data_IF_830267907558
#
_entry.id   IF_830267907558
#
_cell.length_a   1.000
_cell.length_b   1.000
_cell.length_c   1.000
_cell.angle_alpha   90.00
_cell.angle_beta   90.00
_cell.angle_gamma   90.00
#
_symmetry.space_group_name_H-M   'P 1'
#
loop_
_entity.id
_entity.type
_entity.pdbx_description
1 polymer ?
#
# COMPACT_ATOMS: atom_id res chain seq x y z
N UNK A 1 -3.44 25.17 -9.31
CA UNK A 1 -3.75 25.21 -8.29
C UNK A 1 -3.21 24.03 -7.92
N UNK A 2 -2.46 23.57 -7.07
CA UNK A 2 -1.29 22.23 -7.06
C UNK A 2 -2.31 21.13 -6.34
N UNK A 3 -2.47 20.21 -7.05
CA UNK A 3 -2.83 18.68 -7.05
C UNK A 3 -2.73 18.06 -5.59
N UNK A 4 -1.14 17.86 -5.41
CA UNK A 4 -0.20 17.62 -4.60
C UNK A 4 0.49 18.18 -3.73
N UNK A 5 0.68 18.06 -2.67
CA UNK A 5 1.87 18.52 -2.01
C UNK A 5 3.22 17.39 -2.10
N UNK A 6 3.89 17.36 -0.66
CA UNK A 6 4.82 16.74 -0.53
C UNK A 6 4.34 14.99 -0.41
N UNK A 7 5.06 14.42 -0.99
CA UNK A 7 4.52 12.93 -1.00
C UNK A 7 5.79 12.16 -0.19
N UNK A 8 5.37 10.94 0.70
CA UNK A 8 6.32 10.14 1.82
C UNK A 8 6.97 9.01 0.51
N UNK A 9 5.38 8.35 0.10
CA UNK A 9 5.59 6.88 -0.60
C UNK A 9 5.09 7.33 -1.63
N UNK A 10 5.62 6.50 -2.75
CA UNK A 10 4.31 6.26 -4.12
C UNK A 10 4.96 5.01 -4.78
N UNK A 11 4.13 4.36 -5.07
CA UNK A 11 4.05 3.05 -5.74
C UNK A 11 2.89 2.63 -6.99
N UNK A 12 4.07 2.46 -8.30
CA UNK A 12 3.44 2.56 -9.20
C UNK A 12 2.56 0.87 -9.72
N UNK A 13 1.09 1.27 -10.34
CA UNK A 13 0.87 -0.06 -10.95
C UNK A 13 1.70 -0.84 -12.49
N UNK A 14 2.56 -1.56 -12.10
CA UNK A 14 3.59 -1.82 -13.42
C UNK A 14 4.20 -0.87 -14.17
N UNK A 15 3.86 -0.61 -15.72
CA UNK A 15 3.73 0.32 -16.57
C UNK A 15 1.96 0.79 -17.23
N UNK A 16 1.39 0.80 -15.68
CA UNK A 16 -0.36 1.51 -16.26
C UNK A 16 -0.38 3.18 -15.51
N UNK A 17 -1.24 3.94 -15.98
CA UNK A 17 -1.48 5.01 -15.71
C UNK A 17 -1.74 5.11 -13.66
N UNK A 18 -1.99 4.40 -13.22
CA UNK A 18 -2.50 4.11 -11.44
C UNK A 18 -1.27 4.19 -11.12
N UNK A 19 -1.05 4.65 -9.98
CA UNK A 19 -0.51 5.58 -8.33
C UNK A 19 -1.00 5.39 -7.32
N UNK A 20 -0.33 4.68 -6.40
CA UNK A 20 -1.08 4.92 -5.20
C UNK A 20 0.11 5.98 -4.21
N UNK A 21 -0.73 6.19 -4.06
CA UNK A 21 0.63 7.97 -3.20
C UNK A 21 -0.05 7.85 -1.36
N UNK A 22 1.24 8.37 -0.95
CA UNK A 22 0.94 8.61 0.14
C UNK A 22 1.86 9.83 1.10
N UNK A 23 1.15 10.75 1.28
CA UNK A 23 1.89 12.28 1.41
C UNK A 23 2.43 11.96 2.49
N UNK A 24 3.48 12.78 2.87
CA UNK A 24 4.64 12.96 3.39
C UNK A 24 5.35 14.26 3.87
N UNK A 25 6.84 14.21 4.50
CA UNK A 25 7.67 15.51 4.22
C UNK A 25 7.30 16.46 4.67
N UNK A 26 8.00 17.60 4.13
CA UNK A 26 7.74 18.93 4.84
C UNK A 26 6.75 19.67 4.81
N UNK A 27 5.62 19.27 3.17
CA UNK A 27 4.94 20.31 2.84
C UNK A 27 3.66 19.31 2.60
N UNK A 28 3.04 18.28 3.35
CA UNK A 28 2.34 17.49 2.52
C UNK A 28 0.90 18.14 2.50
N UNK A 29 -0.33 17.67 1.85
CA UNK A 29 -1.48 18.19 1.45
C UNK A 29 -2.14 17.20 2.06
N UNK A 30 -2.04 16.45 1.71
CA UNK A 30 -2.81 15.29 2.70
C UNK A 30 -1.86 14.24 3.89
N UNK A 31 -3.57 14.22 4.85
CA UNK A 31 -2.68 12.97 5.43
C UNK A 31 -1.65 11.89 5.56
N UNK A 32 -0.49 11.62 5.86
CA UNK A 32 0.28 10.09 5.92
C UNK A 32 -0.01 9.01 6.41
N UNK A 33 -1.62 9.04 6.98
CA UNK A 33 -2.44 7.78 7.30
C UNK A 33 -2.98 7.35 6.17
N UNK A 34 -3.10 8.03 5.07
CA UNK A 34 -3.80 8.49 3.65
C UNK A 34 -3.37 7.48 2.46
N UNK A 35 -4.27 6.84 1.86
CA UNK A 35 -3.36 6.27 0.41
C UNK A 35 -4.42 7.11 -0.30
N UNK A 36 -3.78 7.79 -1.62
CA UNK A 36 -4.58 8.03 -2.48
C UNK A 36 -4.28 7.33 -3.52
N UNK A 37 -5.30 6.53 -5.03
CA UNK A 37 -5.06 6.15 -6.02
C UNK A 37 -5.05 7.06 -6.94
N UNK A 38 -3.75 7.29 -7.68
CA UNK A 38 -4.03 8.52 -8.65
C UNK A 38 -4.05 7.89 -9.85
N UNK A 39 -4.96 8.21 -10.61
CA UNK A 39 -5.21 7.96 -12.17
C UNK A 39 -4.32 9.33 -13.03
N UNK A 40 -3.42 8.98 -14.18
CA UNK A 40 -3.04 10.36 -14.93
C UNK A 40 -3.51 10.44 -15.82
N UNK A 41 -4.28 9.80 -16.18
CA UNK A 41 -5.21 9.65 -17.41
C UNK A 41 -6.42 10.55 -17.82
N UNK A 42 -6.73 10.68 -16.00
CA UNK A 42 -8.22 10.92 -16.11
C UNK A 42 -7.55 12.62 -14.83
N UNK A 43 -6.45 12.36 -14.58
CA UNK A 43 -5.66 13.43 -13.94
C UNK A 43 -6.48 13.70 -12.56
N UNK A 44 -7.29 12.51 -11.84
CA UNK A 44 -7.90 12.67 -10.74
C UNK A 44 -7.82 11.41 -9.24
N UNK A 45 -8.04 11.75 -8.28
CA UNK A 45 -7.86 10.55 -7.13
C UNK A 45 -9.16 9.44 -7.56
N UNK A 46 -8.80 8.53 -7.63
CA UNK A 46 -10.10 7.66 -8.14
C UNK A 46 -10.23 6.60 -6.87
N UNK A 47 -9.53 6.33 -5.84
CA UNK A 47 -10.17 5.78 -4.38
C UNK A 47 -9.01 6.58 -3.70
N UNK A 48 -9.46 6.76 -2.32
CA UNK A 48 -9.49 6.85 -1.12
C UNK A 48 -9.17 6.32 0.09
N UNK A 49 -8.50 5.72 1.09
CA UNK A 49 -8.14 5.06 1.82
C UNK A 49 -7.38 5.14 3.21
N UNK A 50 -7.91 5.90 4.17
CA UNK A 50 -8.03 6.32 5.52
C UNK A 50 -7.49 5.42 6.71
N UNK A 51 -6.20 5.13 7.23
CA UNK A 51 -6.02 4.18 8.36
C UNK A 51 -5.82 4.84 9.73
N UNK A 52 -6.03 4.01 10.73
CA UNK A 52 -5.80 4.50 12.76
C UNK A 52 -4.31 4.95 12.47
N UNK A 53 -3.67 4.19 12.14
CA UNK A 53 -1.54 5.24 12.33
C UNK A 53 -1.57 5.16 10.82
N UNK A 54 0.08 6.03 10.93
CA UNK A 54 0.44 6.22 9.67
C UNK A 54 1.34 4.89 8.63
N UNK A 55 0.51 5.59 7.13
CA UNK A 55 1.11 4.42 6.10
C UNK A 55 2.84 3.98 6.45
N UNK A 56 3.24 3.47 6.60
CA UNK A 56 4.79 2.72 6.83
C UNK A 56 5.25 2.32 5.01
N UNK A 57 4.30 1.66 4.11
CA UNK A 57 4.28 0.97 2.98
C UNK A 57 3.04 0.89 2.30
N UNK A 58 2.87 1.16 0.88
CA UNK A 58 2.03 0.51 -0.11
C UNK A 58 2.46 -0.11 -1.51
N UNK A 59 2.07 -1.39 -1.44
CA UNK A 59 2.43 -2.45 -2.82
C UNK A 59 1.05 -2.62 -3.32
N UNK A 60 1.18 -2.21 -4.60
CA UNK A 60 0.64 -2.42 -5.59
C UNK A 60 0.52 -3.61 -6.64
N UNK A 61 -0.57 -4.17 -6.97
CA UNK A 61 -0.35 -5.32 -7.98
C UNK A 61 -2.07 -5.19 -8.56
N UNK A 62 -2.35 -5.94 -10.07
CA UNK A 62 -3.05 -5.83 -10.83
C UNK A 62 -4.24 -5.96 -10.03
N UNK A 63 -4.65 -7.00 -8.60
CA UNK A 63 -5.58 -7.79 -8.50
C UNK A 63 -5.59 -7.30 -6.59
N UNK A 64 -4.59 -6.73 -6.43
CA UNK A 64 -4.54 -6.33 -4.98
C UNK A 64 -4.04 -5.02 -4.42
N UNK A 65 -3.71 -3.96 -3.61
CA UNK A 65 -3.57 -2.94 -3.01
C UNK A 65 -3.22 -3.53 -1.64
N UNK A 66 -2.25 -3.51 -1.18
CA UNK A 66 -1.70 -3.76 -0.09
C UNK A 66 -0.61 -2.52 0.43
N UNK A 67 -1.44 -2.37 2.33
CA UNK A 67 -0.84 -0.95 2.82
C UNK A 67 -0.44 -1.47 4.64
N UNK A 68 0.85 -1.02 4.26
CA UNK A 68 1.09 -1.48 5.28
C UNK A 68 1.85 -0.37 6.98
N UNK A 69 0.75 -0.70 7.88
CA UNK A 69 1.05 0.13 9.22
C UNK A 69 1.88 -0.61 10.02
N UNK A 70 2.25 -0.02 11.12
CA UNK A 70 3.68 -0.20 11.97
C UNK A 70 2.89 -1.60 12.89
N UNK A 71 1.67 -1.93 12.72
CA UNK A 71 1.74 -3.55 13.42
C UNK A 71 0.53 -4.44 12.33
N UNK A 72 0.34 -3.64 11.63
CA UNK A 72 -0.71 -4.03 10.63
C UNK A 72 -0.37 -4.27 9.01
N UNK A 73 -0.93 -5.19 8.29
CA UNK A 73 -1.09 -5.20 7.07
C UNK A 73 -2.18 -5.12 6.22
N UNK A 74 -3.13 -4.66 5.62
CA UNK A 74 -3.95 -4.67 5.40
C UNK A 74 -3.98 -5.12 3.65
N UNK A 75 -5.01 -5.82 3.42
CA UNK A 75 -4.80 -6.63 1.95
C UNK A 75 -6.18 -5.93 1.31
N UNK A 76 -6.05 -5.69 0.28
CA UNK A 76 -7.88 -5.09 -0.26
C UNK A 76 -7.40 -5.88 -1.81
N UNK A 77 -8.70 -5.91 -2.42
CA UNK A 77 -9.05 -6.59 -4.04
C UNK A 77 -8.75 -5.13 -4.57
N UNK A 78 -8.58 -4.77 -6.05
CA UNK A 78 -7.87 -4.11 -6.63
C UNK A 78 -8.31 -4.22 -8.22
N UNK A 79 -8.38 -3.89 -9.23
CA UNK A 79 -8.90 -2.53 -9.06
C UNK A 79 -10.45 -2.06 -8.70
N UNK A 80 -11.54 -2.86 -9.14
CA UNK A 80 -13.02 -2.62 -8.80
C UNK A 80 -13.80 -3.52 -8.76
N UNK A 81 -14.36 -4.11 -7.77
CA UNK A 81 -14.46 -3.29 -6.55
C UNK A 81 -13.50 -3.33 -5.69
N UNK A 82 -12.95 -2.13 -5.19
CA UNK A 82 -12.03 -2.24 -4.28
C UNK A 82 -12.62 -2.58 -2.79
N UNK A 83 -12.38 -3.69 -1.88
CA UNK A 83 -12.63 -4.32 -0.65
C UNK A 83 -11.53 -4.91 -0.09
N UNK A 84 -11.77 -4.42 1.38
CA UNK A 84 -10.78 -4.99 2.20
C UNK A 84 -11.06 -6.85 2.07
N UNK A 85 -9.79 -7.50 1.79
CA UNK A 85 -9.84 -9.07 2.33
C UNK A 85 -9.98 -9.54 3.43
N UNK A 86 -8.57 -8.80 4.02
CA UNK A 86 -8.32 -9.15 5.38
C UNK A 86 -7.30 -8.19 6.02
N UNK A 87 -7.25 -8.62 6.94
CA UNK A 87 -5.84 -7.84 7.48
C UNK A 87 -4.63 -8.92 8.45
N UNK A 88 -3.68 -8.60 7.89
CA UNK A 88 -2.61 -9.49 9.05
C UNK A 88 -1.98 -8.61 10.57
N UNK A 89 -2.19 -8.97 11.68
CA UNK A 89 -1.65 -8.35 12.63
C UNK A 89 -0.14 -8.75 12.44
N UNK A 90 0.71 -7.83 12.81
CA UNK A 90 2.33 -7.79 12.77
C UNK A 90 3.08 -7.67 14.08
N UNK A 91 3.95 -8.72 14.24
CA UNK A 91 5.19 -6.89 15.56
C UNK A 91 5.24 -6.10 14.92
N UNK A 92 5.92 -5.32 15.75
CA UNK A 92 6.02 -3.90 15.13
C UNK A 92 7.18 -3.48 13.54
N UNK A 93 6.61 -3.65 13.09
CA UNK A 93 7.23 -3.27 11.41
C UNK A 93 7.94 -1.36 11.17
N UNK A 94 8.48 -1.23 11.58
CA UNK A 94 8.75 0.32 11.88
C UNK A 94 9.58 1.04 10.55
N UNK A 95 9.95 0.18 9.70
CA UNK A 95 10.75 0.11 8.36
C UNK A 95 9.33 -0.60 7.35
N UNK A 96 8.10 -0.83 7.72
CA UNK A 96 6.73 -0.89 6.94
C UNK A 96 7.52 -1.81 5.90
N UNK A 97 8.64 -2.90 6.14
CA UNK A 97 9.07 -4.10 5.50
C UNK A 97 8.30 -5.28 4.61
N UNK A 98 7.78 -5.47 3.60
CA UNK A 98 6.31 -5.95 3.32
C UNK A 98 7.25 -6.60 1.62
N UNK A 99 7.22 -7.38 1.12
CA UNK A 99 6.93 -7.42 -0.69
C UNK A 99 5.68 -8.68 -0.56
N UNK A 100 5.14 -8.88 -2.00
CA UNK A 100 4.20 -8.91 -2.30
C UNK A 100 4.83 -10.41 -3.80
N UNK A 101 4.50 -11.28 -3.89
CA UNK A 101 4.76 -12.09 -5.27
C UNK A 101 3.97 -11.26 -6.51
N UNK A 102 4.90 -10.68 -7.41
CA UNK A 102 4.54 -10.06 -8.52
C UNK A 102 3.93 -11.13 -9.59
N UNK A 103 4.23 -12.88 -9.48
CA UNK A 103 3.40 -13.76 -10.68
C UNK A 103 1.94 -13.50 -10.24
N UNK A 104 1.15 -13.13 -11.49
CA UNK A 104 -0.01 -13.07 -11.31
C UNK A 104 -0.87 -14.78 -11.28
N UNK A 105 0.10 -15.84 -12.46
CA UNK A 105 -0.21 -16.73 -12.34
C UNK A 105 0.59 -18.06 -11.47
N UNK A 106 1.04 -17.38 -10.89
CA UNK A 106 1.81 -18.68 -9.58
C UNK A 106 0.59 -19.14 -8.77
N UNK A 107 0.89 -20.42 -8.81
CA UNK A 107 -0.06 -21.51 -8.09
C UNK A 107 -0.38 -20.88 -6.28
N UNK A 108 0.61 -19.91 -5.86
CA UNK A 108 0.48 -19.44 -4.78
C UNK A 108 1.01 -17.76 -5.17
N UNK A 109 -0.13 -16.91 -4.16
CA UNK A 109 -0.15 -15.83 -4.26
C UNK A 109 0.28 -15.53 -2.88
N UNK A 110 1.91 -15.28 -2.83
CA UNK A 110 2.81 -14.99 -1.41
C UNK A 110 2.80 -13.65 -0.85
N UNK A 111 2.16 -13.29 0.22
CA UNK A 111 2.57 -11.77 0.88
C UNK A 111 3.59 -12.44 2.17
N UNK A 112 4.93 -11.81 1.83
CA UNK A 112 6.02 -11.86 2.94
C UNK A 112 6.38 -10.58 3.61
N UNK A 113 6.40 -10.88 5.51
CA UNK A 113 6.99 -9.74 6.02
C UNK A 113 7.83 -10.10 7.34
N UNK A 114 8.36 -9.33 8.09
CA UNK A 114 9.07 -9.68 9.05
C UNK A 114 8.38 -10.73 10.15
N UNK A 115 9.03 -11.88 10.63
CA UNK A 115 7.67 -12.40 11.79
C UNK A 115 7.79 -12.09 13.19
N UNK A 116 7.02 -12.25 13.78
CA UNK A 116 7.48 -12.38 15.36
C UNK A 116 8.26 -13.05 15.99
N UNK A 117 8.83 -14.21 15.38
CA UNK A 117 10.06 -14.58 16.19
C UNK A 117 11.52 -13.60 15.13
N UNK A 118 12.34 -12.82 16.28
CA UNK A 118 13.36 -12.43 16.04
C UNK A 118 14.39 -13.28 14.68
N UNK A 119 14.78 -12.68 13.35
CA UNK A 119 15.75 -13.57 11.93
C UNK A 119 14.67 -14.34 11.57
N UNK A 120 13.11 -14.09 11.76
CA UNK A 120 12.16 -15.02 10.98
C UNK A 120 11.49 -14.01 9.72
N UNK A 121 10.88 -15.00 8.70
CA UNK A 121 9.89 -13.85 7.86
C UNK A 121 8.82 -15.27 8.00
N UNK A 122 7.74 -14.37 7.92
CA UNK A 122 6.51 -15.04 7.62
C UNK A 122 5.90 -14.58 6.23
N UNK A 123 5.02 -16.16 5.83
CA UNK A 123 4.53 -16.18 4.41
C UNK A 123 3.15 -16.47 4.67
N UNK A 124 2.25 -15.56 3.92
CA UNK A 124 0.75 -15.83 3.83
C UNK A 124 0.29 -15.85 2.68
#
# INVERSE_FOLDING_TARGET
>A
MELMGSVGYCEMLYRTNLLAIVAGGARPKFADNTVLVYDDISKKFVLEFTFSSFVKNVKLRRDKLVVVLSHQIHVFSFPSPCQRLFTVETRVNSLGLCEVSPIVSAERQLLVFPGHKLGSVQLV
#
